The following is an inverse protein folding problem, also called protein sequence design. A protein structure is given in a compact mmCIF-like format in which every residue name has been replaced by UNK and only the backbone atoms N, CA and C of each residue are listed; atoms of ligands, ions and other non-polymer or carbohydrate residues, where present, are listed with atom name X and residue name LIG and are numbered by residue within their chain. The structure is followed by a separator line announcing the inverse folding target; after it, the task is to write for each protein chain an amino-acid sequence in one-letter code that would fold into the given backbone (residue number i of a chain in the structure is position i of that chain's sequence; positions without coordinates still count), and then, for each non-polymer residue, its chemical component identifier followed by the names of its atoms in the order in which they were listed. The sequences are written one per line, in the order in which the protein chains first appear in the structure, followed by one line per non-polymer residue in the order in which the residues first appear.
data_IF_767959459302
#
_entry.id   IF_767959459302
#
_cell.length_a   1.000
_cell.length_b   1.000
_cell.length_c   1.000
_cell.angle_alpha   90.00
_cell.angle_beta   90.00
_cell.angle_gamma   90.00
#
_symmetry.space_group_name_H-M   'P 1'
#
loop_
_entity.id
_entity.type
_entity.pdbx_description
1 polymer ?
#
# COMPACT_ATOMS: atom_id res chain seq x y z
N UNK A 1 10.04 3.38 0.91
CA UNK A 1 9.72 3.18 2.21
C UNK A 1 10.90 2.71 3.23
N UNK A 2 11.13 2.99 4.69
CA UNK A 2 12.39 3.06 5.03
C UNK A 2 11.83 2.66 6.80
N UNK A 3 13.09 2.71 7.79
CA UNK A 3 13.45 2.72 8.92
C UNK A 3 13.38 4.76 9.27
N UNK A 4 13.65 4.82 10.27
CA UNK A 4 13.48 6.54 10.89
C UNK A 4 15.52 6.62 11.01
N UNK A 5 15.91 7.04 10.25
CA UNK A 5 17.17 7.31 10.37
C UNK A 5 17.55 8.76 9.93
N UNK A 6 17.90 9.12 10.58
CA UNK A 6 18.14 10.97 10.40
C UNK A 6 19.16 11.41 9.54
N UNK A 7 20.05 10.28 9.10
CA UNK A 7 21.38 10.91 8.01
C UNK A 7 21.06 10.32 6.51
N UNK A 8 19.85 9.48 6.82
CA UNK A 8 19.21 8.76 5.67
C UNK A 8 18.26 9.00 4.59
N UNK A 9 17.64 10.19 5.43
CA UNK A 9 16.56 10.89 5.60
C UNK A 9 16.96 12.08 4.69
N UNK A 10 17.45 12.95 4.77
CA UNK A 10 18.53 13.78 4.24
C UNK A 10 18.81 13.67 2.81
N UNK A 11 19.28 12.72 2.90
CA UNK A 11 19.86 12.43 1.23
C UNK A 11 19.02 11.68 0.41
N UNK A 12 17.99 10.86 1.09
CA UNK A 12 16.86 10.73 0.41
C UNK A 12 15.89 11.48 -0.37
N UNK A 13 15.81 12.72 0.26
CA UNK A 13 15.20 13.93 -0.06
C UNK A 13 16.05 14.40 -0.84
N UNK A 14 17.47 14.80 -1.15
CA UNK A 14 18.13 15.28 -2.13
C UNK A 14 18.07 14.68 -3.36
N UNK A 15 18.25 13.03 -3.10
CA UNK A 15 18.27 12.15 -4.25
C UNK A 15 16.93 11.85 -4.91
N UNK A 16 15.85 12.33 -4.61
CA UNK A 16 14.15 11.94 -4.55
C UNK A 16 13.56 13.03 -4.10
N UNK A 17 13.52 14.34 -4.82
CA UNK A 17 12.92 15.46 -4.16
C UNK A 17 11.27 15.49 -4.27
N UNK A 18 10.65 14.49 -4.77
CA UNK A 18 9.66 14.49 -5.60
C UNK A 18 9.25 13.61 -4.68
N UNK A 19 9.83 12.33 -4.37
CA UNK A 19 9.19 11.35 -3.15
C UNK A 19 9.12 12.05 -1.71
N UNK A 20 7.86 11.66 -1.84
CA UNK A 20 7.52 11.48 0.13
C UNK A 20 8.20 9.73 0.84
N UNK A 21 9.24 10.35 1.72
CA UNK A 21 9.63 9.34 2.60
C UNK A 21 8.31 8.94 3.18
N UNK A 22 8.23 6.96 3.57
CA UNK A 22 7.62 6.88 4.19
C UNK A 22 8.05 5.88 5.17
N UNK A 23 7.87 5.89 6.47
CA UNK A 23 8.47 5.09 7.42
C UNK A 23 7.83 3.38 7.64
N UNK A 24 8.46 2.53 8.12
CA UNK A 24 7.84 1.27 7.96
C UNK A 24 6.81 1.46 9.57
N UNK A 25 5.64 0.92 9.22
CA UNK A 25 4.53 1.31 10.46
C UNK A 25 5.18 0.53 11.92
N UNK A 26 5.34 -0.76 10.85
CA UNK A 26 5.90 -1.98 12.34
C UNK A 26 6.71 -1.40 13.22
N UNK A 27 8.12 -0.83 12.18
CA UNK A 27 9.08 -0.01 13.41
C UNK A 27 8.84 0.97 14.01
N UNK A 28 8.07 1.97 13.66
CA UNK A 28 7.64 3.20 14.33
C UNK A 28 6.76 2.82 15.31
N UNK A 29 5.61 1.88 15.47
CA UNK A 29 5.09 0.77 16.23
C UNK A 29 6.25 0.13 17.58
N UNK A 30 7.15 -0.52 17.24
CA UNK A 30 8.23 -0.74 18.26
C UNK A 30 8.99 0.07 18.88
N UNK A 31 9.57 0.91 17.60
CA UNK A 31 9.90 1.98 18.56
C UNK A 31 9.63 2.98 19.52
N UNK A 32 8.29 3.64 19.50
CA UNK A 32 7.08 3.83 20.29
C UNK A 32 7.18 3.16 21.58
N UNK A 33 6.86 2.08 21.64
CA UNK A 33 6.34 1.19 22.50
C UNK A 33 7.56 0.73 23.44
N UNK A 34 8.88 1.21 22.52
CA UNK A 34 10.00 0.98 24.17
C UNK A 34 10.16 2.18 24.63
N UNK A 35 10.16 3.35 23.72
CA UNK A 35 9.76 4.34 24.80
C UNK A 35 9.08 4.79 26.15
N UNK A 36 7.41 4.28 25.42
CA UNK A 36 6.40 3.66 26.56
C UNK A 36 7.39 2.90 28.16
N UNK A 37 7.50 2.53 27.36
CA UNK A 37 8.42 1.23 28.68
C UNK A 37 9.62 1.60 29.03
N UNK A 38 10.38 2.65 28.82
CA UNK A 38 11.43 3.67 29.17
C UNK A 38 10.75 4.67 29.98
N UNK A 39 9.65 4.98 29.82
CA UNK A 39 9.40 6.61 30.10
C UNK A 39 7.80 6.87 30.77
N UNK A 40 7.24 5.65 30.61
CA UNK A 40 5.94 5.73 31.17
C UNK A 40 5.22 4.53 31.70
N UNK A 41 6.12 3.55 32.45
CA UNK A 41 6.26 2.19 32.96
C UNK A 41 5.16 2.66 33.95
N UNK A 42 4.49 2.84 34.80
CA UNK A 42 3.57 3.20 35.13
C UNK A 42 2.30 2.58 34.69
N UNK A 43 1.80 3.00 33.83
CA UNK A 43 0.71 3.02 32.41
C UNK A 43 1.42 2.39 30.82
N UNK A 44 2.42 1.59 31.25
CA UNK A 44 2.86 0.95 30.42
C UNK A 44 1.73 0.33 29.12
N UNK A 45 0.82 -0.17 29.45
CA UNK A 45 0.22 -1.33 28.50
C UNK A 45 -0.71 -0.41 28.09
N UNK A 46 -1.94 0.13 28.75
CA UNK A 46 -2.78 1.13 28.27
C UNK A 46 -2.06 2.39 27.05
N UNK A 47 -1.06 2.93 27.45
CA UNK A 47 -0.05 3.71 26.57
C UNK A 47 0.55 3.29 25.43
N UNK A 48 1.01 1.90 25.50
CA UNK A 48 1.34 0.90 24.47
C UNK A 48 0.10 0.75 23.10
N UNK A 49 -0.90 0.65 23.97
CA UNK A 49 -2.10 -0.19 23.11
C UNK A 49 -2.23 1.55 22.53
N UNK A 50 -1.93 2.68 22.85
CA UNK A 50 -2.54 4.24 22.10
C UNK A 50 -1.77 4.14 21.04
N UNK A 51 -0.72 3.90 21.26
CA UNK A 51 0.98 4.17 20.66
C UNK A 51 0.18 3.78 19.47
N UNK A 52 -0.10 2.31 19.34
CA UNK A 52 -0.40 1.46 18.14
C UNK A 52 -1.97 2.08 17.48
N UNK A 53 -2.76 2.93 18.14
CA UNK A 53 -4.07 2.96 17.75
C UNK A 53 -3.55 4.30 16.81
N UNK A 54 -2.61 5.21 17.41
CA UNK A 54 -2.22 6.92 16.36
C UNK A 54 -0.83 6.10 15.40
N UNK A 55 -0.58 4.96 15.30
CA UNK A 55 0.06 4.48 14.13
C UNK A 55 -0.78 4.47 13.35
N UNK A 56 -2.15 3.76 13.46
CA UNK A 56 -2.87 2.75 12.26
C UNK A 56 -4.02 3.73 12.56
N UNK A 57 -4.09 5.04 13.10
CA UNK A 57 -5.44 5.95 12.91
C UNK A 57 -6.03 5.99 11.39
N UNK A 58 -7.50 5.59 11.43
CA UNK A 58 -7.52 5.82 9.84
C UNK A 58 -8.23 7.06 9.54
N UNK A 59 -8.63 7.64 10.07
CA UNK A 59 -8.80 9.03 10.53
C UNK A 59 -8.10 10.10 11.58
N UNK A 60 -8.11 11.51 11.13
CA UNK A 60 -7.73 12.63 11.77
C UNK A 60 -8.83 12.26 13.30
N UNK A 61 -9.70 12.17 13.15
CA UNK A 61 -10.57 12.12 14.50
C UNK A 61 -10.17 10.73 15.60
N UNK A 62 -9.81 9.59 14.94
CA UNK A 62 -9.03 8.71 16.22
C UNK A 62 -8.03 8.71 16.43
N UNK A 63 -6.85 9.34 15.51
CA UNK A 63 -5.88 10.11 15.67
C UNK A 63 -5.52 11.27 17.09
N UNK A 64 -6.67 12.07 17.00
CA UNK A 64 -6.64 13.00 17.59
C UNK A 64 -7.41 12.55 19.00
N UNK A 65 -8.15 11.51 19.35
CA UNK A 65 -8.63 10.61 20.27
C UNK A 65 -7.58 10.49 21.28
N UNK A 66 -6.64 9.40 20.27
CA UNK A 66 -5.96 8.10 20.89
C UNK A 66 -4.71 9.54 21.31
N UNK A 67 -4.85 10.07 21.01
CA UNK A 67 -3.11 11.42 21.29
C UNK A 67 -3.64 12.13 22.69
N UNK A 68 -4.91 12.44 22.81
CA UNK A 68 -5.91 12.84 23.97
C UNK A 68 -6.35 11.97 25.12
N UNK A 69 -6.33 10.61 24.45
CA UNK A 69 -6.33 9.55 25.83
C UNK A 69 -5.05 9.34 26.49
N UNK A 70 -3.96 9.04 25.24
CA UNK A 70 -2.39 9.01 25.61
C UNK A 70 -2.07 10.34 26.76
N UNK A 71 -2.40 11.41 26.76
CA UNK A 71 -2.08 12.92 27.28
C UNK A 71 -2.37 12.49 28.96
N UNK A 72 -4.04 11.82 28.51
CA UNK A 72 -5.06 11.68 29.88
C UNK A 72 -4.68 10.48 30.96
N UNK A 73 -3.91 9.15 30.06
CA UNK A 73 -2.83 8.47 30.99
C UNK A 73 -1.73 9.06 31.25
N UNK A 74 -1.32 9.75 30.89
CA UNK A 74 0.02 9.89 31.53
C UNK A 74 -0.53 11.33 32.62
N UNK A 75 -1.40 11.52 33.47
CA UNK A 75 -1.70 12.42 34.02
C UNK A 75 -2.32 14.19 33.60
N UNK A 76 -2.36 13.97 31.98
CA UNK A 76 -2.42 15.46 31.51
C UNK A 76 -1.31 16.20 31.64
N UNK A 77 -0.50 15.46 31.82
CA UNK A 77 1.23 16.43 31.91
C UNK A 77 1.91 16.65 30.32
N UNK A 78 1.51 17.45 29.71
CA UNK A 78 2.33 17.74 28.92
C UNK A 78 3.79 18.12 29.09
N UNK A 79 4.15 18.03 30.34
CA UNK A 79 5.85 18.53 30.47
C UNK A 79 6.15 16.90 30.41
N UNK A 80 5.60 16.30 30.44
CA UNK A 80 6.20 14.47 30.77
C UNK A 80 7.00 14.20 29.53
N UNK A 81 8.04 13.64 29.85
CA UNK A 81 9.07 13.20 28.84
C UNK A 81 8.96 12.38 28.16
N UNK A 82 7.99 11.43 27.41
CA UNK A 82 7.17 10.52 26.69
C UNK A 82 6.63 11.69 25.55
N UNK A 83 5.50 12.68 26.52
CA UNK A 83 4.95 13.74 25.54
C UNK A 83 5.40 15.06 24.73
N UNK A 84 6.18 15.14 25.76
CA UNK A 84 7.02 16.11 24.81
C UNK A 84 8.12 15.57 23.62
N UNK A 85 9.15 14.34 23.94
CA UNK A 85 9.87 13.50 22.64
C UNK A 85 8.74 13.07 21.77
N UNK A 86 7.31 12.58 22.08
CA UNK A 86 6.57 12.46 21.11
C UNK A 86 6.04 13.55 20.46
N UNK A 87 5.66 14.73 20.63
CA UNK A 87 5.20 16.04 19.98
C UNK A 87 6.30 16.32 18.85
N UNK A 88 7.36 16.43 19.65
CA UNK A 88 8.73 17.41 18.86
C UNK A 88 9.08 16.53 17.76
N UNK A 89 8.82 15.24 18.03
CA UNK A 89 9.72 14.17 17.28
C UNK A 89 9.14 13.32 16.08
N UNK A 90 7.65 13.12 16.05
CA UNK A 90 6.65 12.42 15.68
C UNK A 90 5.73 12.84 15.58
N UNK A 91 4.98 13.96 16.40
CA UNK A 91 3.45 14.18 16.11
C UNK A 91 3.91 15.22 14.83
N UNK A 92 4.95 16.22 14.72
CA UNK A 92 5.61 16.85 13.29
C UNK A 92 5.18 16.18 12.19
N UNK A 93 5.77 14.71 12.04
CA UNK A 93 6.07 14.15 10.57
C UNK A 93 5.27 12.94 10.68
N UNK A 94 3.81 13.30 10.87
CA UNK A 94 2.31 12.60 10.98
C UNK A 94 2.96 11.81 9.28
N UNK A 95 2.71 12.41 8.46
CA UNK A 95 2.42 12.44 6.85
C UNK A 95 3.65 10.94 6.86
N UNK A 96 4.62 10.99 7.32
CA UNK A 96 5.42 9.90 7.04
C UNK A 96 5.17 8.65 7.80
N UNK A 97 4.33 8.39 8.58
CA UNK A 97 4.15 7.34 9.60
C UNK A 97 2.47 6.99 9.89
N UNK A 98 1.68 7.98 10.05
CA UNK A 98 0.40 7.80 10.34
C UNK A 98 -0.58 7.27 9.23
N UNK A 99 -1.11 5.96 9.48
CA UNK A 99 -1.89 5.42 7.85
C UNK A 99 -3.09 6.60 7.33
N UNK A 100 -3.63 7.14 8.03
CA UNK A 100 -4.86 8.63 7.95
C UNK A 100 -4.11 9.10 6.43
N UNK A 101 -2.62 9.53 6.78
CA UNK A 101 -2.13 10.90 6.02
C UNK A 101 -0.99 9.93 5.16
N UNK A 102 -0.86 8.79 4.33
CA UNK A 102 -0.48 7.74 3.80
C UNK A 102 -1.66 7.39 2.14
N UNK A 103 -2.73 7.90 2.20
CA UNK A 103 -3.63 7.72 1.29
C UNK A 103 -3.23 8.07 -0.20
N UNK A 104 -2.94 9.64 -0.09
CA UNK A 104 -3.03 10.42 -1.47
C UNK A 104 -1.66 9.87 -2.18
N UNK A 105 -0.63 8.94 -1.56
CA UNK A 105 0.40 8.22 -2.05
C UNK A 105 0.46 7.09 -2.41
N UNK A 106 0.83 6.89 -3.27
CA UNK A 106 0.61 5.36 -4.07
C UNK A 106 2.21 4.70 -3.40
N UNK A 107 1.61 4.16 -2.74
CA UNK A 107 2.72 2.55 -1.74
C UNK A 107 2.12 1.38 -2.22
N UNK A 108 1.57 1.04 -2.86
CA UNK A 108 1.62 -0.10 -3.28
C UNK A 108 0.92 -1.03 -2.44
N UNK A 109 0.13 -0.85 -1.21
CA UNK A 109 -0.22 -1.72 0.35
C UNK A 109 0.95 -1.76 0.93
N UNK A 110 2.26 -1.66 0.76
CA UNK A 110 3.34 -1.44 1.42
C UNK A 110 3.63 -0.81 2.51
N UNK A 111 3.15 -1.38 3.57
CA UNK A 111 3.11 -0.44 4.81
C UNK A 111 4.51 -0.89 5.88
N UNK A 112 4.49 -2.12 5.38
CA UNK A 112 6.16 -2.54 6.25
C UNK A 112 7.47 -2.96 4.84
N UNK A 113 8.30 -2.49 5.83
CA UNK A 113 9.46 -3.10 5.10
C UNK A 113 10.18 -4.51 4.41
N UNK A 114 9.01 -5.41 5.71
CA UNK A 114 9.63 -6.95 5.37
C UNK A 114 10.01 -7.78 4.31
N UNK A 115 9.31 -7.21 3.01
CA UNK A 115 9.78 -7.96 1.81
C UNK A 115 11.08 -7.50 1.52
N UNK A 116 11.53 -6.52 1.83
CA UNK A 116 13.15 -5.94 1.91
C UNK A 116 13.81 -6.62 2.66
N UNK A 117 13.26 -6.76 4.00
CA UNK A 117 14.09 -7.00 5.01
C UNK A 117 14.23 -8.68 4.90
N UNK A 118 13.45 -9.52 4.49
CA UNK A 118 13.21 -10.83 4.17
C UNK A 118 14.78 -11.28 3.08
N UNK A 119 14.70 -10.08 1.88
CA UNK A 119 15.33 -10.32 0.56
C UNK A 119 16.88 -9.96 1.46
N UNK A 120 17.33 -9.35 2.52
CA UNK A 120 18.45 -8.92 2.83
C UNK A 120 18.66 -9.74 3.72
N UNK A 121 17.92 -10.57 4.46
CA UNK A 121 18.57 -11.96 5.39
C UNK A 121 19.10 -12.83 4.45
N UNK A 122 18.36 -13.38 3.18
CA UNK A 122 18.90 -14.31 2.34
C UNK A 122 20.42 -13.98 1.81
N UNK A 123 20.59 -12.13 1.38
CA UNK A 123 21.64 -11.76 1.26
C UNK A 123 22.63 -12.30 2.06
N UNK A 124 22.34 -12.18 3.25
CA UNK A 124 23.16 -11.86 4.94
C UNK A 124 23.80 -13.66 4.78
N UNK A 125 22.76 -14.51 4.50
CA UNK A 125 23.14 -15.81 4.84
C UNK A 125 23.86 -16.53 4.16
N UNK A 126 24.35 -15.63 2.20
CA UNK A 126 24.77 -16.70 1.44
C UNK A 126 26.57 -15.35 2.14
N UNK A 127 26.55 -14.42 2.37
CA UNK A 127 27.29 -13.43 2.96
C UNK A 127 27.74 -13.81 3.93
N UNK A 128 28.49 -15.21 4.52
CA UNK A 128 29.15 -15.51 5.82
C UNK A 128 30.95 -14.94 6.07
N UNK A 129 30.97 -13.20 5.74
CA UNK A 129 31.75 -12.48 6.50
C UNK A 129 33.17 -12.88 5.70
N UNK A 130 33.53 -13.63 4.43
CA UNK A 130 34.62 -14.06 3.85
C UNK A 130 34.91 -13.17 2.27
N UNK A 131 33.87 -12.08 2.40
CA UNK A 131 33.81 -11.03 1.25
C UNK A 131 34.54 -9.87 1.09
N UNK A 132 35.48 -9.36 0.76
CA UNK A 132 35.81 -7.80 0.26
C UNK A 132 34.52 -7.31 0.32
N UNK A 133 34.16 -5.70 0.81
CA UNK A 133 33.81 -4.68 0.67
C UNK A 133 33.60 -4.79 -0.77
N UNK A 134 34.99 -4.71 -1.61
CA UNK A 134 34.44 -4.64 -2.93
C UNK A 134 33.56 -5.86 -3.44
N UNK A 135 34.02 -6.94 -2.77
CA UNK A 135 33.37 -8.17 -3.85
C UNK A 135 32.24 -8.08 -3.40
N UNK A 136 31.65 -7.58 -2.31
CA UNK A 136 29.88 -7.47 -1.72
C UNK A 136 29.14 -6.81 -2.28
N UNK A 137 29.76 -5.46 -2.71
CA UNK A 137 29.40 -4.22 -3.73
C UNK A 137 29.28 -4.88 -5.13
N UNK A 138 30.02 -5.81 -5.82
CA UNK A 138 30.10 -6.25 -7.04
C UNK A 138 28.89 -6.94 -7.06
N UNK A 139 28.85 -7.94 -6.19
CA UNK A 139 28.14 -9.21 -6.01
C UNK A 139 26.74 -8.84 -6.25
N UNK A 140 26.37 -7.28 -5.43
CA UNK A 140 24.99 -6.33 -4.93
C UNK A 140 24.49 -5.82 -5.96
N UNK A 141 25.71 -5.58 -6.97
CA UNK A 141 25.40 -4.64 -8.40
C UNK A 141 24.79 -5.89 -9.20
N UNK A 142 25.68 -7.25 -9.58
CA UNK A 142 25.38 -7.90 -10.54
C UNK A 142 23.58 -8.66 -9.87
N UNK A 143 23.65 -8.84 -8.74
CA UNK A 143 22.33 -9.48 -8.04
C UNK A 143 21.09 -8.07 -8.24
N UNK A 144 21.35 -6.82 -8.88
CA UNK A 144 20.34 -5.71 -8.79
C UNK A 144 20.24 -5.79 -10.74
N UNK A 145 20.96 -5.72 -11.18
CA UNK A 145 21.24 -6.13 -12.64
C UNK A 145 20.47 -6.94 -12.84
N UNK A 146 20.86 -8.51 -12.76
CA UNK A 146 19.96 -9.39 -12.83
C UNK A 146 18.70 -9.56 -12.11
N UNK A 147 18.37 -9.00 -11.25
CA UNK A 147 16.35 -8.94 -10.90
C UNK A 147 16.01 -7.67 -11.94
N UNK A 148 16.40 -6.72 -11.97
CA UNK A 148 16.29 -5.90 -12.85
C UNK A 148 15.84 -6.45 -14.56
N UNK A 149 16.74 -6.87 -15.08
CA UNK A 149 16.20 -8.00 -16.57
C UNK A 149 15.26 -8.82 -16.15
N UNK A 150 15.56 -9.56 -15.28
CA UNK A 150 14.32 -10.39 -15.45
C UNK A 150 13.05 -9.30 -14.94
N UNK A 151 12.66 -8.53 -14.20
CA UNK A 151 11.68 -7.79 -13.95
C UNK A 151 11.03 -6.86 -15.53
N UNK A 152 12.13 -6.63 -15.77
CA UNK A 152 12.29 -6.29 -17.44
C UNK A 152 11.58 -6.89 -18.14
N UNK A 153 11.97 -8.85 -18.05
CA UNK A 153 11.65 -9.18 -19.56
C UNK A 153 10.26 -9.73 -18.73
N UNK A 154 10.03 -9.83 -17.62
CA UNK A 154 8.38 -10.12 -17.17
C UNK A 154 7.25 -9.31 -17.92
N UNK A 155 8.06 -7.64 -17.54
CA UNK A 155 7.33 -6.37 -17.95
C UNK A 155 6.64 -6.38 -18.83
N UNK A 156 7.95 -6.70 -19.82
CA UNK A 156 7.76 -6.90 -21.31
C UNK A 156 7.12 -8.03 -21.92
N UNK A 157 7.36 -9.12 -21.06
CA UNK A 157 6.66 -10.56 -21.58
C UNK A 157 5.36 -10.09 -21.89
N UNK A 158 4.52 -9.43 -22.72
CA UNK A 158 3.22 -9.53 -23.64
C UNK A 158 3.28 -10.87 -23.58
N UNK A 159 2.12 -11.68 -22.66
CA UNK A 159 1.37 -12.50 -22.59
C UNK A 159 0.90 -13.20 -23.49
N UNK A 160 0.95 -13.47 -24.69
CA UNK A 160 0.09 -14.00 -25.82
C UNK A 160 -0.54 -14.91 -25.37
N UNK A 161 -1.33 -14.62 -25.13
CA UNK A 161 -2.47 -15.34 -24.47
C UNK A 161 -2.84 -16.84 -26.08
N UNK A 162 -3.19 -18.00 -25.22
CA UNK A 162 -3.48 -19.36 -26.55
C UNK A 162 -4.57 -18.77 -26.89
N UNK A 163 -4.46 -18.77 -28.34
CA UNK A 163 -5.60 -18.74 -29.76
C UNK A 163 -6.39 -19.72 -29.32
N UNK A 164 -7.35 -20.11 -28.03
CA UNK A 164 -7.99 -20.98 -28.99
C UNK A 164 -9.16 -20.30 -30.14
N UNK A 165 -10.04 -21.18 -30.73
CA UNK A 165 -10.41 -20.94 -31.81
C UNK A 165 -11.34 -20.16 -32.24
N UNK A 166 -12.08 -19.75 -31.10
CA UNK A 166 -13.53 -19.58 -30.81
C UNK A 166 -13.83 -18.49 -30.01
N UNK A 167 -13.49 -17.20 -29.60
CA UNK A 167 -13.37 -16.25 -28.97
C UNK A 167 -14.70 -15.19 -29.82
N UNK A 168 -14.85 -14.20 -29.49
CA UNK A 168 -16.12 -13.16 -29.94
C UNK A 168 -15.25 -12.06 -30.42
N UNK A 169 -15.22 -11.48 -31.31
CA UNK A 169 -14.16 -10.08 -32.31
C UNK A 169 -14.10 -9.42 -30.97
N UNK A 170 -14.92 -8.75 -30.37
CA UNK A 170 -15.18 -8.01 -29.08
C UNK A 170 -13.90 -8.11 -28.56
N UNK A 171 -14.30 -9.35 -28.01
CA UNK A 171 -13.38 -10.07 -27.00
C UNK A 171 -11.65 -9.80 -27.17
N UNK A 172 -11.74 -10.24 -28.06
CA UNK A 172 -9.96 -10.83 -29.20
C UNK A 172 -9.57 -9.76 -29.56
N UNK A 173 -9.86 -8.34 -29.43
CA UNK A 173 -10.11 -7.14 -29.53
C UNK A 173 -9.15 -6.49 -28.47
N UNK A 174 -10.19 -6.57 -27.67
CA UNK A 174 -9.77 -6.05 -25.76
C UNK A 174 -8.65 -7.07 -25.21
N UNK A 175 -8.65 -7.95 -25.60
CA UNK A 175 -7.64 -9.07 -25.33
C UNK A 175 -6.42 -8.36 -25.71
N UNK A 176 -5.62 -8.05 -26.83
CA UNK A 176 -4.71 -7.69 -27.36
C UNK A 176 -4.07 -6.05 -26.41
N UNK A 177 -5.16 -5.79 -25.59
CA UNK A 177 -5.12 -3.98 -24.88
C UNK A 177 -4.74 -4.11 -23.56
N UNK A 178 -5.27 -5.61 -22.96
CA UNK A 178 -5.61 -5.42 -21.41
C UNK A 178 -5.01 -6.57 -21.20
N UNK A 179 -4.17 -6.21 -19.65
CA UNK A 179 -3.74 -8.21 -18.76
C UNK A 179 -4.46 -8.95 -18.80
N UNK A 180 -4.34 -9.74 -18.82
CA UNK A 180 -5.09 -11.22 -18.67
C UNK A 180 -6.19 -11.34 -17.41
N UNK A 181 -5.75 -10.30 -16.28
CA UNK A 181 -6.68 -10.44 -15.55
C UNK A 181 -7.72 -9.43 -15.36
N UNK A 182 -7.40 -7.99 -15.94
CA UNK A 182 -8.76 -7.22 -16.52
C UNK A 182 -9.33 -8.07 -17.91
N UNK A 183 -8.51 -9.34 -18.36
CA UNK A 183 -9.77 -9.26 -19.63
C UNK A 183 -10.62 -10.62 -19.19
N UNK A 184 -10.26 -11.28 -17.98
CA UNK A 184 -11.03 -12.15 -17.44
C UNK A 184 -12.00 -11.47 -16.47
N UNK A 185 -12.14 -10.37 -15.72
CA UNK A 185 -13.17 -9.70 -15.20
C UNK A 185 -13.78 -9.33 -16.16
N UNK A 186 -13.67 -8.93 -18.06
CA UNK A 186 -14.50 -7.87 -18.52
C UNK A 186 -15.07 -9.22 -19.59
N UNK A 187 -14.76 -10.61 -19.72
CA UNK A 187 -14.79 -11.46 -20.81
C UNK A 187 -16.78 -12.32 -19.66
N UNK A 188 -16.12 -12.40 -18.11
CA UNK A 188 -16.93 -12.35 -17.50
C UNK A 188 -18.35 -11.90 -17.59
N UNK A 189 -18.21 -10.79 -16.96
CA UNK A 189 -19.50 -9.82 -17.44
C UNK A 189 -19.96 -9.82 -18.87
N UNK A 190 -19.06 -9.58 -20.14
CA UNK A 190 -19.09 -10.20 -21.97
C UNK A 190 -20.42 -11.04 -22.06
N UNK A 191 -19.74 -12.42 -21.26
CA UNK A 191 -20.43 -13.50 -21.10
C UNK A 191 -21.97 -13.60 -20.73
N UNK A 192 -22.49 -12.82 -19.50
CA UNK A 192 -23.39 -12.35 -18.39
C UNK A 192 -24.44 -11.63 -19.49
N UNK A 193 -23.74 -10.56 -20.44
CA UNK A 193 -24.54 -9.48 -21.31
C UNK A 193 -25.10 -10.37 -22.64
N UNK A 194 -23.97 -11.10 -23.26
CA UNK A 194 -24.40 -11.65 -24.61
C UNK A 194 -24.46 -13.19 -24.82
N UNK A 195 -24.78 -13.61 -23.26
CA UNK A 195 -24.97 -15.23 -23.22
C UNK A 195 -26.44 -15.15 -23.47
N UNK A 196 -26.86 -16.78 -24.35
CA UNK A 196 -28.36 -17.15 -24.17
C UNK A 196 -29.53 -16.88 -23.39
N UNK A 197 -28.87 -16.52 -22.16
CA UNK A 197 -29.64 -16.68 -20.92
C UNK A 197 -29.35 -14.75 -20.43
N UNK A 198 -29.56 -14.11 -21.51
CA UNK A 198 -28.95 -12.40 -20.78
C UNK A 198 -30.47 -11.76 -21.00
N UNK A 199 -31.05 -11.69 -19.79
CA UNK A 199 -32.31 -11.36 -19.30
C UNK A 199 -31.86 -9.83 -18.57
N UNK A 200 -32.68 -9.12 -19.06
CA UNK A 200 -32.74 -7.55 -18.51
C UNK A 200 -33.77 -6.95 -18.49
N UNK A 201 -34.10 -6.04 -17.67
CA UNK A 201 -35.33 -5.35 -17.54
C UNK A 201 -35.05 -3.71 -17.67
N UNK A 202 -35.55 -3.30 -18.30
CA UNK A 202 -35.25 -1.74 -18.63
C UNK A 202 -36.29 -0.72 -18.52
N UNK A 203 -35.83 0.19 -17.61
CA UNK A 203 -36.48 1.12 -17.29
C UNK A 203 -35.94 2.75 -17.82
N UNK A 204 -36.49 3.09 -18.65
CA UNK A 204 -36.37 4.21 -19.11
C UNK A 204 -36.22 5.90 -18.44
N UNK A 205 -35.45 6.21 -18.00
CA UNK A 205 -35.05 7.66 -17.01
C UNK A 205 -35.33 8.77 -17.56
N UNK A 206 -34.70 10.01 -17.26
CA UNK A 206 -34.80 10.96 -18.00
C UNK A 206 -34.39 10.85 -19.56
N UNK A 207 -34.51 11.85 -20.19
CA UNK A 207 -34.25 12.11 -21.92
C UNK A 207 -32.35 11.67 -21.61
N UNK A 208 -32.01 10.71 -22.50
CA UNK A 208 -30.67 10.35 -22.13
C UNK A 208 -30.44 9.43 -21.17
N UNK A 209 -31.31 8.86 -20.46
CA UNK A 209 -30.71 7.69 -19.45
C UNK A 209 -31.93 6.77 -18.98
N UNK A 210 -30.92 5.61 -19.16
CA UNK A 210 -31.35 4.49 -18.91
C UNK A 210 -30.94 3.16 -17.67
N UNK A 211 -32.20 2.80 -17.31
CA UNK A 211 -31.31 1.87 -15.92
C UNK A 211 -32.19 0.39 -16.41
N UNK A 212 -30.87 -0.33 -16.49
CA UNK A 212 -31.16 -1.88 -16.71
C UNK A 212 -30.47 -2.29 -15.79
N UNK A 213 -31.68 -3.45 -15.09
CA UNK A 213 -31.34 -4.41 -14.20
C UNK A 213 -31.10 -5.66 -14.66
N UNK A 214 -30.56 -6.51 -14.01
CA UNK A 214 -30.27 -7.57 -14.82
C UNK A 214 -31.29 -8.76 -13.48
N UNK A 215 -32.44 -9.02 -14.62
CA UNK A 215 -33.05 -9.91 -13.59
C UNK A 215 -32.18 -11.46 -12.53
N UNK A 216 -31.16 -11.90 -13.68
CA UNK A 216 -31.10 -12.91 -12.63
C UNK A 216 -30.01 -12.88 -12.11
N UNK A 217 -29.25 -11.75 -11.82
CA UNK A 217 -28.13 -11.18 -10.84
C UNK A 217 -28.59 -10.02 -9.61
N UNK A 218 -29.79 -9.28 -9.70
CA UNK A 218 -29.98 -8.39 -9.25
C UNK A 218 -29.33 -6.97 -9.51
N UNK A 219 -28.12 -7.20 -10.16
CA UNK A 219 -27.57 -5.36 -10.61
C UNK A 219 -28.13 -4.69 -11.18
N UNK A 220 -28.13 -3.53 -10.92
CA UNK A 220 -28.83 -2.38 -11.49
C UNK A 220 -27.24 -1.35 -12.15
N UNK A 221 -27.37 -1.12 -13.72
CA UNK A 221 -26.91 -0.36 -14.52
C UNK A 221 -27.22 0.78 -15.30
N UNK A 222 -26.48 2.07 -14.82
CA UNK A 222 -26.93 3.31 -15.89
C UNK A 222 -26.04 3.19 -16.66
N UNK A 223 -27.19 3.46 -17.98
CA UNK A 223 -26.40 3.77 -19.20
C UNK A 223 -27.10 5.18 -19.83
N UNK A 224 -25.99 5.95 -19.81
CA UNK A 224 -26.23 7.22 -20.21
C UNK A 224 -26.36 6.62 -21.78
N UNK A 225 -27.54 7.07 -22.74
CA UNK A 225 -27.50 7.25 -24.15
C UNK A 225 -27.27 8.48 -24.38
N UNK A 226 -25.92 9.06 -24.21
CA UNK A 226 -25.66 10.11 -24.95
C UNK A 226 -25.50 9.69 -26.73
N UNK A 227 -25.82 10.27 -27.51
CA UNK A 227 -25.66 10.54 -28.98
C UNK A 227 -24.92 12.59 -28.83
#
# INVERSE_FOLDING_TARGET
MTDKAVHEKDVLQEMFPDARQLLCQWHVVKWLKKQVARLASGVKREVKALMSLLVYARSRQEYEDARGCMLEKLGGDTSHPLYKTFMENWDNSQEEWAAYKRGNVPHLTNNTNNRIESKWGKIKDVNNGAYTIDQLLSMLITFQEYAEEQYLAEYHRVRGRRHDGNEDPELASLALHISPFAFDLVAKQHTLATGPDADYDFEHGQPGSATLTSTRTGNTYKVNSMK
#
